data_IF_442506207058
#
_entry.id   IF_442506207058
#
_cell.length_a   1.000
_cell.length_b   1.000
_cell.length_c   1.000
_cell.angle_alpha   90.00
_cell.angle_beta   90.00
_cell.angle_gamma   90.00
#
_symmetry.space_group_name_H-M   'P 1'
#
loop_
_entity.id
_entity.type
_entity.pdbx_description
1 polymer ?
#
# COMPACT_ATOMS: atom_id res chain seq x y z
N UNK A 1 25.65 16.69 3.39
CA UNK A 1 23.77 16.03 3.21
C UNK A 1 23.82 14.90 3.76
N UNK A 2 23.53 15.11 5.19
CA UNK A 2 22.81 13.81 5.58
C UNK A 2 21.62 13.07 4.78
N UNK A 3 21.68 11.94 3.87
CA UNK A 3 20.33 11.42 3.49
C UNK A 3 19.83 10.92 4.77
N UNK A 4 19.05 11.64 5.24
CA UNK A 4 18.03 11.26 6.24
C UNK A 4 17.01 9.51 5.66
N UNK A 5 17.65 9.03 6.53
CA UNK A 5 17.69 7.28 6.19
C UNK A 5 15.80 6.86 6.08
N UNK A 6 14.69 7.22 5.34
CA UNK A 6 13.72 8.02 5.72
C UNK A 6 12.86 6.36 6.18
N UNK A 7 12.77 6.62 7.62
CA UNK A 7 12.07 5.35 8.09
C UNK A 7 11.07 4.72 7.22
N UNK A 8 10.57 3.32 7.53
CA UNK A 8 10.20 2.51 6.47
C UNK A 8 8.56 2.79 7.22
N UNK A 9 7.96 3.49 8.27
CA UNK A 9 7.15 4.04 8.86
C UNK A 9 6.78 5.43 7.76
N UNK A 10 7.65 5.85 7.88
CA UNK A 10 7.17 7.23 6.91
C UNK A 10 7.42 7.06 5.69
N UNK A 11 7.72 5.81 4.76
CA UNK A 11 7.59 5.87 3.00
C UNK A 11 6.45 5.15 3.27
N UNK A 12 5.72 4.21 4.34
CA UNK A 12 4.42 3.66 4.16
C UNK A 12 3.26 4.73 4.45
N UNK A 13 3.71 6.12 5.36
CA UNK A 13 2.77 7.12 5.25
C UNK A 13 2.41 7.61 3.69
N UNK A 14 4.11 8.12 3.49
CA UNK A 14 3.38 9.02 1.78
C UNK A 14 2.94 7.84 0.94
N UNK A 15 3.13 6.85 0.87
CA UNK A 15 2.30 5.69 -0.37
C UNK A 15 1.40 5.46 0.14
N UNK A 16 0.59 5.69 1.49
CA UNK A 16 -0.91 5.42 1.83
C UNK A 16 -1.48 6.87 0.93
N UNK A 17 -0.74 8.14 1.44
CA UNK A 17 -1.09 9.52 0.90
C UNK A 17 -1.31 9.45 -0.35
N UNK A 18 -1.11 8.67 -1.73
CA UNK A 18 -0.94 8.31 -2.92
C UNK A 18 -2.67 8.12 -3.60
N UNK A 19 -2.89 8.98 -4.16
CA UNK A 19 -4.36 8.12 -4.92
C UNK A 19 -4.34 7.25 -5.62
N UNK A 20 -2.82 7.03 -6.44
CA UNK A 20 -2.60 5.43 -7.05
C UNK A 20 -2.52 4.25 -6.13
N UNK A 21 -2.21 4.43 -5.37
CA UNK A 21 -2.00 2.97 -3.99
C UNK A 21 -3.63 2.86 -3.69
N UNK A 22 -4.62 3.43 -3.16
CA UNK A 22 -6.15 3.61 -3.12
C UNK A 22 -6.35 2.82 -4.32
N UNK A 23 -6.28 3.28 -5.30
CA UNK A 23 -6.77 2.77 -6.24
C UNK A 23 -6.19 1.28 -6.92
N UNK A 24 -4.59 0.59 -6.34
CA UNK A 24 -3.89 -0.62 -6.31
C UNK A 24 -5.09 -1.50 -5.36
N UNK A 25 -5.01 -0.62 -4.37
CA UNK A 25 -6.00 -1.31 -3.55
C UNK A 25 -7.55 -1.91 -3.95
N UNK A 26 -7.89 -1.05 -4.31
CA UNK A 26 -9.52 -1.78 -5.18
C UNK A 26 -9.13 -2.39 -6.33
N UNK A 27 -8.55 -2.35 -6.96
CA UNK A 27 -7.72 -3.09 -8.14
C UNK A 27 -7.69 -4.93 -7.17
N UNK A 28 -6.64 -4.92 -6.54
CA UNK A 28 -6.31 -5.95 -5.74
C UNK A 28 -7.61 -6.67 -4.94
N UNK A 29 -8.17 -5.94 -4.33
CA UNK A 29 -9.51 -5.78 -3.76
C UNK A 29 -10.67 -6.47 -5.11
N UNK A 30 -10.67 -5.91 -5.96
CA UNK A 30 -12.16 -6.35 -6.97
C UNK A 30 -11.15 -8.01 -7.23
N UNK A 31 -10.12 -8.06 -7.17
CA UNK A 31 -9.34 -9.25 -7.84
C UNK A 31 -9.82 -10.58 -6.84
N UNK A 32 -9.16 -10.02 -5.51
CA UNK A 32 -9.31 -11.38 -4.13
C UNK A 32 -11.09 -11.77 -4.20
N UNK A 33 -11.95 -10.15 -4.14
CA UNK A 33 -13.40 -10.70 -4.10
C UNK A 33 -14.13 -11.63 -5.52
N UNK A 34 -13.31 -11.21 -7.00
CA UNK A 34 -13.83 -11.37 -7.97
C UNK A 34 -15.09 -10.39 -8.24
N UNK A 35 -14.78 -9.08 -8.02
CA UNK A 35 -15.96 -8.09 -8.37
C UNK A 35 -15.55 -7.06 -9.20
N UNK A 36 -16.40 -7.03 -9.96
CA UNK A 36 -16.50 -5.63 -10.83
C UNK A 36 -15.95 -4.31 -11.14
N UNK A 37 -16.01 -3.70 -11.87
CA UNK A 37 -15.20 -1.80 -11.99
C UNK A 37 -16.74 -1.42 -10.88
N UNK A 38 -17.94 -1.64 -11.41
CA UNK A 38 -19.26 -1.25 -10.96
C UNK A 38 -19.59 -1.48 -9.73
N UNK A 39 -19.24 -2.41 -9.10
CA UNK A 39 -19.26 -2.64 -7.41
C UNK A 39 -18.02 -2.40 -6.66
N UNK A 40 -17.25 -2.38 -7.58
CA UNK A 40 -15.97 -1.04 -6.70
C UNK A 40 -15.66 -0.62 -7.61
N UNK A 41 -15.69 1.03 -7.14
CA UNK A 41 -15.10 1.82 -8.00
C UNK A 41 -13.88 2.22 -7.88
N UNK A 42 -13.10 3.03 -8.51
CA UNK A 42 -11.58 3.51 -8.28
C UNK A 42 -11.72 4.68 -7.22
N UNK A 43 -11.30 4.68 -6.61
CA UNK A 43 -11.08 5.88 -5.32
C UNK A 43 -12.22 5.99 -4.23
N UNK A 44 -12.38 4.43 -3.98
CA UNK A 44 -12.98 4.38 -3.06
C UNK A 44 -12.29 4.33 -1.63
N UNK A 45 -11.13 3.95 -1.81
CA UNK A 45 -10.13 3.83 -0.27
C UNK A 45 -9.40 5.21 -0.26
N UNK A 46 -9.67 5.82 0.91
CA UNK A 46 -8.92 7.02 1.44
C UNK A 46 -7.77 6.86 2.10
N UNK A 47 -6.88 7.43 2.70
CA UNK A 47 -5.42 7.48 3.12
C UNK A 47 -5.18 6.61 4.01
N UNK A 48 -6.58 6.72 5.38
CA UNK A 48 -6.80 6.12 6.04
C UNK A 48 -6.80 4.59 6.02
N UNK A 49 -7.73 4.28 5.15
CA UNK A 49 -8.23 2.55 4.32
C UNK A 49 -7.31 2.25 3.96
N UNK A 50 -6.11 2.87 3.39
CA UNK A 50 -5.13 2.17 3.06
C UNK A 50 -3.95 1.87 3.90
N UNK A 51 -3.92 2.67 4.90
CA UNK A 51 -3.22 2.50 6.11
C UNK A 51 -3.25 1.37 6.46
N UNK A 52 -4.95 1.12 6.98
CA UNK A 52 -5.55 -0.06 7.48
C UNK A 52 -4.91 -0.99 6.91
N UNK A 53 -5.05 -1.16 5.55
CA UNK A 53 -5.08 -2.38 4.51
C UNK A 53 -3.64 -2.87 4.38
N UNK A 54 -2.47 -1.50 4.77
CA UNK A 54 -1.29 -2.16 4.55
C UNK A 54 -1.08 -2.63 6.01
N UNK A 55 -1.26 -1.98 7.28
CA UNK A 55 -0.72 -2.59 8.55
C UNK A 55 -1.43 -4.12 8.58
N UNK A 56 -3.19 -4.28 8.00
CA UNK A 56 -3.33 -5.61 8.10
C UNK A 56 -2.46 -6.79 7.56
N UNK A 57 -2.41 -6.16 5.78
CA UNK A 57 -0.96 -7.05 4.77
C UNK A 57 0.33 -7.29 5.68
N UNK A 58 0.36 -6.88 6.45
CA UNK A 58 2.31 -6.28 7.05
C UNK A 58 1.93 -7.31 8.26
N UNK A 59 0.85 -7.58 9.22
CA UNK A 59 0.47 -8.24 10.03
C UNK A 59 1.17 -7.13 11.36
N UNK A 60 1.24 -6.22 10.76
CA UNK A 60 1.27 -4.88 12.46
C UNK A 60 0.23 -3.77 12.70
N UNK A 61 -0.08 -3.67 14.13
CA UNK A 61 -0.83 -2.89 14.77
C UNK A 61 -0.61 -1.53 14.18
N UNK A 62 0.73 -1.25 14.10
CA UNK A 62 1.19 0.56 13.91
C UNK A 62 2.09 0.23 12.60
N UNK A 63 2.26 1.47 11.82
CA UNK A 63 3.42 1.52 10.78
C UNK A 63 4.69 2.01 11.42
N UNK A 64 5.26 2.10 12.44
CA UNK A 64 6.17 2.36 13.19
C UNK A 64 6.92 0.88 13.58
N UNK A 65 6.16 -0.39 13.75
CA UNK A 65 6.28 -1.79 13.79
C UNK A 65 7.01 -2.23 12.57
N UNK A 66 6.81 -1.78 11.31
CA UNK A 66 7.69 -1.72 9.83
C UNK A 66 9.12 -1.64 10.00
N UNK A 67 9.57 -0.77 10.86
CA UNK A 67 11.14 -0.43 11.27
C UNK A 67 11.49 -1.13 11.94
N UNK A 68 10.97 -2.09 13.00
CA UNK A 68 11.69 -2.72 14.28
C UNK A 68 11.41 -4.59 13.23
N UNK A 69 10.40 -4.79 12.93
CA UNK A 69 10.07 -5.74 12.47
C UNK A 69 10.31 -6.49 11.02
N UNK A 70 11.33 -7.34 10.79
CA UNK A 70 11.73 -7.45 9.86
C UNK A 70 10.98 -8.31 8.52
N UNK A 71 9.88 -9.04 8.96
CA UNK A 71 9.25 -9.44 7.81
C UNK A 71 7.98 -8.41 7.77
N UNK A 72 7.61 -7.78 8.55
CA UNK A 72 6.89 -6.74 8.46
C UNK A 72 7.26 -5.67 7.24
N UNK A 73 8.89 -5.28 7.13
CA UNK A 73 9.52 -4.89 6.08
C UNK A 73 9.43 -5.53 4.68
N UNK A 74 10.00 -6.90 5.13
CA UNK A 74 9.68 -7.54 4.00
C UNK A 74 8.73 -7.42 3.01
N UNK A 75 7.40 -7.38 3.45
CA UNK A 75 6.09 -7.87 3.31
C UNK A 75 5.40 -6.07 2.94
N UNK A 76 6.19 -5.54 3.29
CA UNK A 76 6.51 -3.95 2.74
C UNK A 76 6.80 -3.39 1.32
N UNK A 77 8.42 -3.88 1.46
CA UNK A 77 8.65 -4.06 -0.06
C UNK A 77 8.11 -4.47 -0.87
N UNK A 78 7.13 -6.05 -0.62
CA UNK A 78 6.76 -6.54 -2.10
C UNK A 78 5.52 -6.17 -2.08
N UNK A 79 4.78 -5.44 -1.12
CA UNK A 79 4.13 -4.70 -1.55
C UNK A 79 4.08 -3.31 -2.73
N UNK A 80 4.98 -2.83 -1.96
CA UNK A 80 5.45 -1.40 -2.92
C UNK A 80 6.11 -1.76 -4.52
N UNK A 81 7.07 -2.92 -4.53
CA UNK A 81 7.24 -3.87 -5.58
C UNK A 81 5.93 -3.98 -6.35
N UNK A 82 4.79 -4.96 -6.46
CA UNK A 82 3.81 -5.44 -6.74
C UNK A 82 3.15 -3.89 -7.20
N UNK A 83 2.68 -3.08 -6.26
CA UNK A 83 2.38 -1.40 -6.43
C UNK A 83 3.03 -0.77 -7.66
N UNK A 84 4.29 -0.70 -8.12
CA UNK A 84 4.95 -0.14 -9.26
C UNK A 84 4.77 -0.86 -10.34
N UNK A 85 4.29 -2.54 -10.20
CA UNK A 85 3.83 -3.15 -11.31
C UNK A 85 2.98 -2.87 -11.82
N UNK A 86 1.43 -2.72 -10.91
CA UNK A 86 0.17 -2.54 -11.24
C UNK A 86 0.59 -0.95 -11.80
N UNK A 87 1.20 -0.02 -11.01
CA UNK A 87 1.00 1.70 -11.56
C UNK A 87 1.34 1.46 -13.04
N UNK A 88 2.81 0.29 -13.67
CA UNK A 88 3.51 0.44 -15.07
C UNK A 88 2.28 0.51 -15.90
N UNK A 89 1.52 -0.18 -15.40
CA UNK A 89 0.44 -1.10 -15.98
C UNK A 89 -0.38 -0.24 -16.34
N UNK A 90 -1.44 0.35 -15.23
CA UNK A 90 -2.22 0.92 -15.75
C UNK A 90 -2.17 2.62 -16.22
N UNK A 91 -0.85 3.14 -15.49
CA UNK A 91 -0.45 4.01 -15.57
C UNK A 91 0.34 4.96 -17.33
N UNK A 92 0.06 3.73 -18.35
CA UNK A 92 1.35 3.96 -19.68
C UNK A 92 0.21 3.55 -20.58
#
# INVERSE_FOLDING_TARGET
MTTDRQSLAQQAGMLCNLPAFGRYLDARARRDKGLTREQLPDGTHNAEDAADAMRRACGVESRADLDRDEQAAAMFRRIVADFGRWKRRNEA
#
